data_IF_207913675029
#
_entry.id   IF_207913675029
#
_cell.length_a   1.000
_cell.length_b   1.000
_cell.length_c   1.000
_cell.angle_alpha   90.00
_cell.angle_beta   90.00
_cell.angle_gamma   90.00
#
_symmetry.space_group_name_H-M   'P 1'
#
loop_
_entity.id
_entity.type
_entity.pdbx_description
1 polymer ?
#
# COMPACT_ATOMS: atom_id res chain seq x y z
N UNK A 1 14.72 -7.22 -12.19
CA UNK A 1 14.39 -7.88 -10.82
C UNK A 1 15.11 -7.95 -9.84
N UNK A 2 16.26 -7.66 -9.73
CA UNK A 2 16.72 -7.56 -8.42
C UNK A 2 17.02 -6.31 -7.90
N UNK A 3 17.24 -5.81 -8.80
CA UNK A 3 17.41 -3.91 -8.64
C UNK A 3 15.92 -3.50 -7.57
N UNK A 4 14.88 -4.31 -8.94
CA UNK A 4 13.38 -3.88 -7.87
C UNK A 4 13.17 -4.45 -6.38
N UNK A 5 13.93 -5.24 -6.21
CA UNK A 5 13.71 -5.94 -5.41
C UNK A 5 14.02 -5.69 -3.80
N UNK A 6 15.44 -4.95 -4.37
CA UNK A 6 16.24 -4.24 -3.55
C UNK A 6 15.96 -2.97 -3.38
N UNK A 7 15.26 -1.97 -4.45
CA UNK A 7 14.38 -0.81 -3.91
C UNK A 7 12.98 -1.04 -3.16
N UNK A 8 12.59 -2.12 -3.61
CA UNK A 8 11.40 -2.27 -2.85
C UNK A 8 11.59 -2.42 -1.45
N UNK A 9 12.68 -2.96 -1.11
CA UNK A 9 13.27 -3.29 0.29
C UNK A 9 13.90 -2.19 0.92
N UNK A 10 14.28 -0.98 0.34
CA UNK A 10 15.49 -0.46 1.14
C UNK A 10 14.51 1.03 0.99
N UNK A 11 12.95 1.04 0.35
CA UNK A 11 11.95 2.04 0.46
C UNK A 11 10.90 1.47 1.22
N UNK A 12 10.84 0.31 1.83
CA UNK A 12 9.78 -0.43 2.80
C UNK A 12 10.71 0.07 4.50
N UNK A 13 11.90 -0.29 4.26
CA UNK A 13 12.18 -0.60 5.31
C UNK A 13 12.81 0.92 6.06
N UNK A 14 13.34 1.69 4.46
CA UNK A 14 14.11 3.28 5.21
C UNK A 14 12.51 3.79 5.45
N UNK A 15 11.52 3.97 4.97
CA UNK A 15 10.64 4.81 5.13
C UNK A 15 10.00 3.97 6.90
N UNK A 16 9.82 2.97 7.37
CA UNK A 16 9.51 2.73 8.24
C UNK A 16 10.83 2.75 9.59
N UNK A 17 11.91 2.65 9.34
CA UNK A 17 12.60 3.02 9.97
C UNK A 17 13.66 3.76 10.42
N UNK A 18 13.25 5.01 9.53
CA UNK A 18 14.23 6.24 9.00
C UNK A 18 13.23 7.43 8.90
N UNK A 19 12.36 7.04 8.23
CA UNK A 19 11.97 8.58 7.64
C UNK A 19 10.34 8.86 8.51
N UNK A 20 9.55 7.32 8.50
CA UNK A 20 8.63 8.05 9.50
C UNK A 20 8.24 8.18 11.16
N UNK A 21 9.64 7.45 11.79
CA UNK A 21 9.29 7.54 13.24
C UNK A 21 9.72 9.06 13.50
N UNK A 22 9.97 9.93 13.09
CA UNK A 22 10.20 11.33 13.74
C UNK A 22 9.19 12.05 13.49
N UNK A 23 8.28 11.70 12.31
CA UNK A 23 6.61 12.44 12.60
C UNK A 23 5.51 11.93 13.27
N UNK A 24 6.21 10.89 14.32
CA UNK A 24 5.20 10.51 15.03
C UNK A 24 4.82 9.40 14.72
N UNK A 25 3.79 8.70 16.00
CA UNK A 25 3.77 7.16 15.87
C UNK A 25 2.51 7.16 14.85
N UNK A 26 1.47 8.00 14.64
CA UNK A 26 0.42 8.18 13.91
C UNK A 26 0.47 7.52 12.59
N UNK A 27 1.98 8.70 12.25
CA UNK A 27 2.60 8.95 10.68
C UNK A 27 3.51 7.31 10.94
N UNK A 28 3.46 6.75 11.79
CA UNK A 28 4.52 5.93 11.98
C UNK A 28 4.19 4.39 11.76
N UNK A 29 2.76 4.23 12.21
CA UNK A 29 2.41 2.93 12.03
C UNK A 29 1.11 3.41 10.54
N UNK A 30 1.34 4.57 10.11
CA UNK A 30 0.19 4.42 8.95
C UNK A 30 -0.90 4.63 9.22
N UNK A 31 -1.65 4.87 9.94
CA UNK A 31 -2.90 4.66 10.69
C UNK A 31 -4.14 4.93 10.02
N UNK A 32 -4.17 5.86 8.57
CA UNK A 32 -5.06 5.82 7.97
C UNK A 32 -5.37 4.68 6.76
N UNK A 33 -4.29 3.86 6.94
CA UNK A 33 -4.29 2.80 5.84
C UNK A 33 -3.98 1.54 6.21
N UNK A 34 -3.41 1.45 7.64
CA UNK A 34 -3.34 0.29 8.28
C UNK A 34 -4.39 0.22 9.37
N UNK A 35 -4.56 1.11 10.31
CA UNK A 35 -4.96 0.75 11.02
C UNK A 35 -6.64 0.86 11.50
N UNK A 36 -7.16 0.20 12.52
CA UNK A 36 -8.83 0.83 12.64
C UNK A 36 -8.73 2.03 13.76
N UNK A 37 -7.96 2.74 14.42
CA UNK A 37 -7.92 3.38 15.05
C UNK A 37 -6.68 4.70 14.91
N UNK A 38 -6.88 5.82 15.57
CA UNK A 38 -5.71 6.98 15.57
C UNK A 38 -4.92 6.63 16.60
N UNK A 39 -3.63 5.92 16.72
CA UNK A 39 -2.94 6.05 17.81
C UNK A 39 -2.94 7.31 19.01
N UNK A 40 -2.86 8.48 18.56
CA UNK A 40 -2.95 9.35 19.45
C UNK A 40 -4.30 9.98 20.15
N UNK A 41 -5.58 9.26 19.31
CA UNK A 41 -6.70 9.27 20.07
C UNK A 41 -7.23 8.24 20.91
N UNK A 42 -6.54 7.22 20.63
CA UNK A 42 -6.71 6.02 21.05
C UNK A 42 -6.97 6.32 23.09
N UNK A 43 -6.64 6.52 23.52
CA UNK A 43 -6.37 7.00 25.19
C UNK A 43 -6.80 8.33 25.52
N UNK A 44 -7.26 9.26 24.45
CA UNK A 44 -8.17 10.68 24.91
C UNK A 44 -8.34 11.27 24.10
N UNK A 45 -9.70 11.92 24.59
CA UNK A 45 -10.37 12.67 23.67
C UNK A 45 -10.82 12.33 22.16
N UNK A 46 -10.52 10.70 21.79
CA UNK A 46 -11.14 10.92 20.19
C UNK A 46 -12.38 9.97 20.40
N UNK A 47 -13.15 10.47 19.92
CA UNK A 47 -14.78 9.65 19.80
C UNK A 47 -14.55 8.00 19.15
N UNK A 48 -15.59 7.46 20.21
CA UNK A 48 -15.58 5.60 20.11
C UNK A 48 -13.70 5.45 19.93
N UNK A 49 -13.59 5.90 21.59
CA UNK A 49 -12.34 5.08 21.84
C UNK A 49 -10.94 5.69 20.52
N UNK A 50 -11.61 6.57 19.67
CA UNK A 50 -10.24 6.82 18.51
C UNK A 50 -10.21 5.73 17.08
N UNK A 51 -11.43 5.75 16.97
CA UNK A 51 -11.59 4.42 15.88
C UNK A 51 -11.47 5.63 14.68
N UNK A 52 -10.58 4.65 13.62
CA UNK A 52 -11.14 5.74 12.56
C UNK A 52 -11.96 5.97 12.11
N UNK A 53 -12.13 6.85 11.98
CA UNK A 53 -13.68 7.46 11.12
C UNK A 53 -13.50 8.96 10.93
N UNK A 54 -14.24 9.44 9.63
CA UNK A 54 -14.22 11.05 8.90
C UNK A 54 -14.38 11.98 10.15
N UNK A 55 -14.97 11.55 11.24
CA UNK A 55 -15.17 12.71 12.24
C UNK A 55 -13.83 13.14 13.11
N UNK A 56 -13.48 11.70 13.91
CA UNK A 56 -12.18 11.69 14.63
C UNK A 56 -11.11 11.85 13.54
N UNK A 57 -10.68 11.60 12.49
CA UNK A 57 -9.78 11.94 11.12
C UNK A 57 -9.93 13.84 11.16
N UNK A 58 -11.12 14.12 11.19
CA UNK A 58 -11.09 15.56 10.84
C UNK A 58 -10.50 16.07 11.92
N UNK A 59 -11.28 15.80 13.73
CA UNK A 59 -10.49 16.19 14.62
C UNK A 59 -8.55 16.18 14.68
N UNK A 60 -8.53 14.79 14.48
CA UNK A 60 -6.80 15.09 14.05
C UNK A 60 -6.67 15.99 13.07
N UNK A 61 -7.69 16.19 12.36
CA UNK A 61 -6.69 17.16 11.19
C UNK A 61 -6.39 18.27 11.79
N UNK A 62 -7.55 18.75 12.34
CA UNK A 62 -7.79 20.15 12.94
C UNK A 62 -6.71 20.85 14.52
N UNK A 63 -6.08 19.42 15.07
CA UNK A 63 -5.30 19.66 15.88
C UNK A 63 -3.81 20.11 15.19
N UNK A 64 -4.02 21.86 15.56
CA UNK A 64 -2.29 22.16 15.51
C UNK A 64 -0.80 21.61 15.84
N UNK A 65 -1.36 20.82 16.44
CA UNK A 65 0.14 19.90 17.49
C UNK A 65 0.11 19.14 16.32
N UNK A 66 -0.83 18.33 15.00
CA UNK A 66 -0.59 17.77 14.36
C UNK A 66 0.16 17.92 12.87
N UNK A 67 0.13 19.37 13.11
CA UNK A 67 0.28 20.06 11.71
C UNK A 67 1.99 19.53 10.36
N UNK A 68 2.70 19.09 11.68
CA UNK A 68 4.16 18.67 10.93
C UNK A 68 3.97 17.03 10.69
N UNK A 69 3.16 16.63 11.50
CA UNK A 69 3.08 15.18 11.15
C UNK A 69 1.94 15.08 10.01
N UNK A 70 1.37 16.19 9.71
CA UNK A 70 0.02 15.98 8.31
C UNK A 70 1.28 16.65 7.31
N UNK A 71 2.40 17.79 7.41
CA UNK A 71 2.92 17.79 6.56
C UNK A 71 4.01 16.35 5.95
N UNK A 72 4.71 15.69 6.83
CA UNK A 72 5.63 14.40 6.84
C UNK A 72 4.56 13.82 6.28
N UNK A 73 3.51 13.02 6.37
CA UNK A 73 2.99 12.33 5.86
C UNK A 73 2.48 12.58 4.20
N UNK A 74 2.31 13.82 3.77
CA UNK A 74 2.32 13.95 2.54
C UNK A 74 3.93 14.30 2.22
N UNK A 75 4.42 14.54 2.44
CA UNK A 75 6.02 14.55 2.02
C UNK A 75 7.12 14.68 2.82
N UNK A 76 7.95 13.74 2.81
CA UNK A 76 8.26 12.74 1.84
C UNK A 76 7.27 11.31 1.97
N UNK A 77 6.58 11.18 3.00
CA UNK A 77 6.08 9.68 2.97
C UNK A 77 5.40 9.33 1.52
N UNK A 78 3.79 10.22 1.36
CA UNK A 78 3.59 9.96 0.13
C UNK A 78 3.96 9.93 -1.11
N UNK A 79 4.25 11.45 -1.10
CA UNK A 79 5.20 11.81 -2.06
C UNK A 79 6.58 12.16 -2.25
N UNK A 80 7.93 11.94 -2.64
CA UNK A 80 7.66 11.14 -3.80
C UNK A 80 7.66 8.93 -3.50
N UNK A 81 8.31 8.76 -1.91
CA UNK A 81 8.76 7.70 -1.32
C UNK A 81 7.38 6.66 -1.63
N UNK A 82 6.33 6.76 -1.27
CA UNK A 82 5.32 5.66 -2.00
C UNK A 82 5.09 5.39 -3.19
N UNK A 83 5.05 6.60 -4.04
CA UNK A 83 4.40 6.00 -5.19
C UNK A 83 6.28 5.51 -5.93
N UNK A 84 7.61 5.81 -5.29
CA UNK A 84 8.44 5.01 -5.79
C UNK A 84 8.53 3.51 -5.41
N UNK A 85 8.06 3.26 -4.17
CA UNK A 85 7.78 2.51 -3.48
C UNK A 85 6.58 1.31 -4.57
N UNK A 86 5.86 1.85 -4.69
CA UNK A 86 5.01 1.52 -5.78
C UNK A 86 4.36 0.94 -6.84
N UNK A 87 5.77 1.81 -7.57
CA UNK A 87 6.18 1.64 -9.03
C UNK A 87 7.00 0.36 -8.96
N UNK A 88 7.84 0.14 -7.90
CA UNK A 88 8.92 -0.97 -7.48
C UNK A 88 8.24 -2.30 -7.00
N UNK A 89 7.48 -1.81 -6.42
CA UNK A 89 6.45 -2.98 -6.31
C UNK A 89 5.19 -3.69 -6.76
N UNK A 90 4.71 -2.76 -7.61
CA UNK A 90 3.78 -3.62 -8.96
C UNK A 90 4.64 -4.24 -10.63
N UNK A 91 5.56 -3.35 -10.40
CA UNK A 91 6.77 -3.89 -11.47
C UNK A 91 7.30 -5.29 -11.16
N UNK A 92 7.44 -5.60 -9.95
CA UNK A 92 8.25 -6.66 -9.16
C UNK A 92 7.37 -7.95 -8.86
N UNK A 93 6.01 -7.34 -8.88
CA UNK A 93 5.17 -8.38 -8.90
C UNK A 93 4.69 -8.95 -10.16
N UNK A 94 4.63 -7.90 -11.20
CA UNK A 94 4.26 -8.16 -12.40
C UNK A 94 5.44 -8.78 -13.44
N UNK A 95 6.43 -8.56 -13.51
CA UNK A 95 7.67 -9.13 -14.15
C UNK A 95 8.22 -10.31 -13.32
N UNK A 96 8.05 -10.61 -12.13
CA UNK A 96 8.34 -12.17 -11.51
C UNK A 96 7.29 -12.96 -12.33
N UNK A 97 5.69 -12.65 -11.92
CA UNK A 97 5.03 -13.32 -12.23
C UNK A 97 4.96 -13.74 -14.02
N UNK A 98 5.32 -13.12 -14.32
CA UNK A 98 5.43 -13.03 -15.90
C UNK A 98 6.59 -14.08 -16.52
N UNK A 99 7.91 -13.49 -16.06
CA UNK A 99 9.18 -14.36 -16.22
C UNK A 99 9.24 -15.62 -15.64
N UNK A 100 8.38 -16.03 -14.45
CA UNK A 100 8.24 -17.50 -13.77
C UNK A 100 6.94 -18.04 -14.68
N UNK A 101 5.97 -17.36 -15.51
CA UNK A 101 5.36 -18.29 -15.98
C UNK A 101 5.72 -18.60 -16.99
N UNK A 102 6.20 -17.70 -18.01
CA UNK A 102 7.21 -18.17 -18.80
C UNK A 102 8.20 -19.46 -19.23
N UNK A 103 8.48 -19.97 -17.34
CA UNK A 103 9.08 -21.04 -17.66
C UNK A 103 8.51 -21.83 -17.26
N UNK A 104 7.35 -22.27 -17.36
CA UNK A 104 6.30 -23.43 -16.81
C UNK A 104 5.28 -23.45 -18.05
N UNK A 105 5.85 -25.05 -18.76
CA UNK A 105 4.68 -25.41 -19.97
C UNK A 105 3.40 -24.99 -19.99
N UNK A 106 2.71 -25.22 -18.98
CA UNK A 106 1.16 -25.23 -18.31
C UNK A 106 0.67 -23.77 -18.07
N UNK A 107 1.73 -23.14 -17.82
CA UNK A 107 0.83 -21.53 -18.13
C UNK A 107 1.55 -20.57 -18.84
N UNK A 108 2.44 -21.00 -19.84
CA UNK A 108 3.31 -20.13 -20.62
C UNK A 108 2.61 -20.16 -21.76
N UNK A 109 1.23 -20.55 -22.13
CA UNK A 109 0.34 -19.72 -23.02
C UNK A 109 -0.27 -18.75 -22.80
N UNK A 110 -0.24 -18.69 -21.33
CA UNK A 110 -1.49 -17.96 -20.72
C UNK A 110 -0.86 -16.65 -21.24
N UNK A 111 -2.18 -15.45 -22.03
CA UNK A 111 -1.85 -13.80 -21.95
C UNK A 111 -1.02 -13.14 -21.19
N UNK A 112 -0.36 -12.60 -21.49
CA UNK A 112 1.01 -11.88 -20.39
C UNK A 112 -0.18 -10.85 -19.63
N UNK A 113 -1.40 -10.23 -19.90
CA UNK A 113 -1.95 -9.37 -19.33
C UNK A 113 -2.33 -10.07 -18.09
N UNK A 114 -3.17 -11.66 -18.10
CA UNK A 114 -3.59 -12.08 -17.04
C UNK A 114 -2.82 -11.93 -15.69
N UNK A 115 -1.04 -12.29 -15.73
CA UNK A 115 0.07 -11.62 -15.26
C UNK A 115 0.23 -10.16 -14.56
N UNK A 116 -0.13 -9.14 -15.31
CA UNK A 116 -0.37 -8.02 -15.31
C UNK A 116 -1.41 -7.51 -14.37
N UNK A 117 -2.75 -8.02 -14.50
CA UNK A 117 -4.32 -7.59 -13.57
C UNK A 117 -3.92 -7.32 -12.65
N UNK A 118 -3.55 -8.28 -11.39
CA UNK A 118 -3.50 -8.06 -10.12
C UNK A 118 -2.03 -6.76 -9.52
N UNK A 119 -1.59 -7.10 -10.01
CA UNK A 119 -0.41 -5.34 -9.83
C UNK A 119 -0.90 -4.31 -10.29
N UNK A 120 -1.21 -4.41 -11.77
CA UNK A 120 -1.80 -3.17 -12.29
C UNK A 120 -3.15 -2.77 -11.29
N UNK A 121 -4.01 -3.75 -11.15
CA UNK A 121 -5.23 -3.43 -9.80
C UNK A 121 -4.60 -2.81 -8.64
N UNK A 122 -3.63 -3.28 -7.86
CA UNK A 122 -2.59 -2.76 -7.04
C UNK A 122 -2.59 -1.62 -7.25
N UNK A 123 -1.65 -1.29 -7.88
CA UNK A 123 -0.70 0.17 -8.63
C UNK A 123 -1.86 1.61 -9.00
N UNK A 124 -3.38 1.42 -8.97
CA UNK A 124 -4.20 1.90 -9.31
C UNK A 124 -4.87 2.59 -8.52
N UNK A 125 -5.29 0.77 -7.32
CA UNK A 125 -6.19 1.22 -6.43
C UNK A 125 -4.84 2.20 -5.08
N UNK A 126 -3.67 1.78 -5.19
CA UNK A 126 -3.13 2.36 -4.31
C UNK A 126 -2.65 4.25 -4.87
N UNK A 127 -2.33 3.83 -6.15
CA UNK A 127 -2.19 5.66 -6.35
C UNK A 127 -3.62 6.78 -6.21
N UNK A 128 -4.91 5.71 -6.60
CA UNK A 128 -6.33 6.25 -6.10
C UNK A 128 -6.13 6.40 -4.37
N UNK A 129 -5.79 5.86 -3.60
CA UNK A 129 -6.09 6.11 -2.27
C UNK A 129 -4.63 6.92 -1.87
N UNK A 130 -3.67 7.07 -2.28
CA UNK A 130 -2.50 7.90 -1.78
C UNK A 130 -3.11 9.62 -2.53
N UNK A 131 -3.65 9.48 -3.45
CA UNK A 131 -4.29 11.00 -3.80
C UNK A 131 -5.23 11.78 -3.27
N UNK A 132 -6.20 10.61 -2.55
CA UNK A 132 -7.53 10.81 -1.50
C UNK A 132 -6.45 11.39 -0.42
N UNK A 133 -5.51 10.77 0.43
CA UNK A 133 -5.07 10.61 1.59
C UNK A 133 -4.27 12.09 1.28
N UNK A 134 -3.45 12.97 0.55
CA UNK A 134 -3.02 13.91 0.37
C UNK A 134 -4.09 14.89 0.13
N UNK A 135 -5.34 14.75 -0.67
CA UNK A 135 -6.44 15.51 -0.61
C UNK A 135 -6.90 15.78 0.80
N UNK A 136 -7.50 15.06 1.77
CA UNK A 136 -8.28 14.77 2.61
C UNK A 136 -7.23 15.66 3.71
N UNK A 137 -5.88 15.26 3.79
CA UNK A 137 -4.88 15.90 4.66
C UNK A 137 -4.79 17.30 4.05
N UNK A 138 -4.68 17.72 3.23
CA UNK A 138 -4.83 19.26 2.38
C UNK A 138 -6.00 20.22 2.28
N UNK A 139 -7.12 19.28 2.07
CA UNK A 139 -8.02 20.36 2.60
C UNK A 139 -9.17 19.74 3.09
N UNK A 140 -9.54 20.08 4.50
CA UNK A 140 -10.39 19.14 5.20
C UNK A 140 -11.64 19.70 5.04
N UNK A 141 -11.99 20.62 4.75
CA UNK A 141 -13.52 20.31 3.43
C UNK A 141 -13.83 19.25 2.72
N UNK A 142 -13.26 18.62 2.00
CA UNK A 142 -13.37 17.66 1.72
C UNK A 142 -13.60 16.01 1.96
N UNK A 143 -13.48 16.21 3.89
CA UNK A 143 -14.03 15.16 4.82
C UNK A 143 -15.18 14.80 4.57
N UNK A 144 -15.93 14.01 3.83
CA UNK A 144 -17.54 13.17 3.84
C UNK A 144 -17.31 12.01 4.68
N UNK A 145 -18.46 11.42 4.56
CA UNK A 145 -18.81 10.11 4.54
C UNK A 145 -18.13 9.37 3.66
N UNK A 146 -18.68 10.21 2.60
CA UNK A 146 -18.68 9.35 1.01
C UNK A 146 -17.09 9.66 0.63
N UNK A 147 -16.47 10.25 0.93
CA UNK A 147 -14.72 10.32 0.50
C UNK A 147 -14.12 9.51 1.33
N UNK A 148 -14.24 9.38 2.61
CA UNK A 148 -13.94 8.54 3.39
C UNK A 148 -14.58 6.98 2.86
N UNK A 149 -15.42 6.87 2.89
CA UNK A 149 -15.78 5.11 2.24
C UNK A 149 -15.01 5.07 1.38
N UNK A 150 -15.00 5.70 -0.03
CA UNK A 150 -14.14 5.63 -0.84
C UNK A 150 -12.77 5.20 -0.55
N UNK A 151 -11.84 6.38 0.37
CA UNK A 151 -10.84 5.51 0.73
C UNK A 151 -10.24 4.32 1.22
N UNK A 152 -11.85 3.89 2.18
CA UNK A 152 -11.74 2.48 2.54
C UNK A 152 -11.71 1.54 1.20
N UNK A 153 -12.81 1.84 0.45
CA UNK A 153 -12.98 1.12 -0.78
C UNK A 153 -11.61 0.95 -1.72
N UNK A 154 -10.68 2.38 -1.61
CA UNK A 154 -9.68 1.61 -2.41
C UNK A 154 -8.52 1.35 -1.37
N UNK A 155 -8.04 1.78 -0.26
CA UNK A 155 -7.40 0.43 0.77
C UNK A 155 -7.87 -0.79 0.99
N UNK A 156 -9.02 -1.30 0.32
CA UNK A 156 -9.32 -2.65 0.30
C UNK A 156 -8.82 -3.35 -0.74
N UNK A 157 -9.10 -2.60 -1.92
CA UNK A 157 -9.33 -3.21 -3.47
C UNK A 157 -7.30 -3.61 -3.33
N UNK A 158 -6.81 -1.97 -2.62
CA UNK A 158 -5.30 -2.79 -2.43
C UNK A 158 -5.12 -3.82 -1.55
N UNK A 159 -5.03 -3.74 -0.54
CA UNK A 159 -4.52 -5.20 -0.15
C UNK A 159 -5.10 -6.45 -0.61
N UNK A 160 -6.30 -6.21 -1.22
CA UNK A 160 -6.67 -7.78 -1.99
C UNK A 160 -6.11 -8.01 -3.11
N UNK A 161 -5.82 -6.89 -4.12
CA UNK A 161 -5.07 -6.87 -5.18
C UNK A 161 -3.13 -7.25 -4.89
N UNK A 162 -2.81 -6.98 -3.69
CA UNK A 162 -1.31 -6.60 -3.83
C UNK A 162 -1.34 -8.23 -2.80
N UNK A 163 -1.88 -8.84 -1.94
CA UNK A 163 -2.19 -10.14 -1.35
C UNK A 163 -2.11 -11.07 -2.54
N UNK A 164 -3.02 -10.81 -3.66
CA UNK A 164 -3.44 -11.44 -4.83
C UNK A 164 -2.58 -12.11 -5.23
N UNK A 165 -1.87 -10.48 -5.78
CA UNK A 165 -0.69 -10.56 -6.54
C UNK A 165 0.87 -11.40 -6.00
N UNK A 166 0.81 -11.41 -4.33
CA UNK A 166 2.17 -12.58 -4.01
C UNK A 166 1.81 -13.89 -3.99
N UNK A 167 0.21 -14.42 -3.91
CA UNK A 167 0.10 -15.60 -3.59
C UNK A 167 0.38 -15.81 -5.63
N UNK A 168 -0.39 -15.34 -6.12
CA UNK A 168 0.18 -15.45 -7.65
C UNK A 168 1.18 -15.51 -8.22
N UNK A 169 2.20 -14.97 -7.19
CA UNK A 169 3.68 -15.17 -7.32
C UNK A 169 4.21 -16.27 -7.02
N UNK A 170 3.79 -16.46 -5.34
CA UNK A 170 4.09 -17.42 -4.70
C UNK A 170 3.95 -19.27 -5.64
N UNK A 171 2.98 -18.82 -6.31
CA UNK A 171 2.01 -20.31 -6.72
C UNK A 171 3.12 -20.99 -7.89
N UNK A 172 3.67 -19.58 -9.14
CA UNK A 172 4.38 -19.69 -10.17
C UNK A 172 5.76 -19.98 -9.70
N UNK A 173 6.40 -19.50 -8.42
CA UNK A 173 7.64 -19.56 -7.76
C UNK A 173 7.67 -21.59 -7.34
N UNK A 174 6.56 -21.57 -6.60
CA UNK A 174 6.33 -23.55 -6.06
C UNK A 174 5.85 -24.10 -7.46
N UNK A 175 5.20 -23.72 -8.54
CA UNK A 175 5.37 -24.30 -9.77
C UNK A 175 6.44 -24.60 -10.35
N UNK A 176 7.05 -23.46 -10.48
CA UNK A 176 8.92 -23.69 -11.06
C UNK A 176 9.81 -24.44 -10.62
N UNK A 177 9.19 -24.63 -9.06
CA UNK A 177 10.50 -25.84 -8.71
C UNK A 177 9.80 -27.26 -8.58
N UNK A 178 8.93 -27.19 -8.53
CA UNK A 178 8.00 -28.53 -9.06
C UNK A 178 8.26 -28.95 -10.23
N UNK A 179 8.17 -28.24 -11.21
CA UNK A 179 8.71 -28.43 -12.94
C UNK A 179 10.40 -28.72 -12.70
N UNK A 180 11.37 -28.28 -12.10
CA UNK A 180 12.53 -28.70 -12.00
C UNK A 180 12.30 -29.72 -11.30
N UNK A 181 12.14 -30.24 -10.50
CA UNK A 181 11.90 -31.54 -9.58
C UNK A 181 11.19 -32.87 -10.27
N UNK A 182 10.95 -32.12 -11.33
CA UNK A 182 10.10 -33.40 -12.30
C UNK A 182 9.18 -33.55 -12.06
N UNK A 183 8.02 -33.15 -11.01
CA UNK A 183 6.71 -33.32 -10.64
C UNK A 183 5.47 -33.02 -11.45
N UNK A 184 5.88 -31.80 -12.32
CA UNK A 184 5.12 -31.60 -13.20
C UNK A 184 6.13 -31.30 -14.24
N UNK A 185 5.27 -31.74 -16.02
CA UNK A 185 5.98 -31.64 -17.02
C UNK A 185 5.55 -30.43 -18.03
#
# INVERSE_FOLDING_TARGET
MIVLAILTAVLHFGLRYYITPPLGEDVKDRFIERDKFIPSLKNGAGQDGGKLTATNLRQWIHDPANLDARKGYVTPVILPLDLLFLIAAGCLLGFTSQMLAGKISLVGAVPVIAWWTLPVAYMFSDFAEDGMIVTLLSWPGAITDASFQALRLFTMIKLYSIGAAIIQAGLLIAGWLAARAGFIA
#
